data_IF_361170094193
#
_entry.id   IF_361170094193
#
_cell.length_a   1.000
_cell.length_b   1.000
_cell.length_c   1.000
_cell.angle_alpha   90.00
_cell.angle_beta   90.00
_cell.angle_gamma   90.00
#
_symmetry.space_group_name_H-M   'P 1'
#
loop_
_entity.id
_entity.type
_entity.pdbx_description
1 polymer ?
#
# COMPACT_ATOMS: atom_id res chain seq x y z
N UNK A 1 -33.08 10.14 4.64
CA UNK A 1 -32.43 9.71 2.98
C UNK A 1 -32.54 8.49 3.40
N UNK A 2 -33.28 7.21 2.49
CA UNK A 2 -33.31 5.77 2.44
C UNK A 2 -31.40 5.51 1.64
N UNK A 3 -31.05 4.62 2.62
CA UNK A 3 -29.75 3.95 1.79
C UNK A 3 -30.19 2.95 1.00
N UNK A 4 -29.29 3.16 0.11
CA UNK A 4 -29.99 1.83 -1.23
C UNK A 4 -29.54 0.83 -0.97
N UNK A 5 -30.52 -0.10 -1.00
CA UNK A 5 -30.36 -1.67 -0.37
C UNK A 5 -29.30 -2.04 -1.26
N UNK A 6 -28.33 -2.89 -0.38
CA UNK A 6 -27.30 -4.04 -0.86
C UNK A 6 -28.09 -5.24 -0.74
N UNK A 7 -28.24 -5.32 -2.39
CA UNK A 7 -28.56 -6.72 -2.65
C UNK A 7 -27.71 -7.84 -2.53
N UNK A 8 -28.27 -9.02 -2.87
CA UNK A 8 -26.93 -10.18 -1.84
C UNK A 8 -27.74 -11.25 -2.90
N UNK A 9 -25.59 -11.80 -3.44
CA UNK A 9 -26.27 -12.87 -4.61
C UNK A 9 -25.37 -14.02 -3.67
N UNK A 10 -26.03 -15.33 -4.01
CA UNK A 10 -24.99 -16.46 -3.48
C UNK A 10 -23.62 -16.82 -4.35
N UNK A 11 -23.36 -16.31 -5.16
CA UNK A 11 -22.32 -16.22 -5.99
C UNK A 11 -22.04 -14.99 -6.58
N UNK A 12 -20.54 -15.14 -7.42
CA UNK A 12 -20.29 -14.72 -8.42
C UNK A 12 -21.15 -14.91 -9.79
N UNK A 13 -21.67 -15.95 -10.46
CA UNK A 13 -22.37 -16.29 -11.36
C UNK A 13 -23.81 -15.85 -11.48
N UNK A 14 -24.70 -16.36 -10.01
CA UNK A 14 -25.70 -15.55 -9.57
C UNK A 14 -25.73 -13.80 -10.17
N UNK A 15 -24.99 -13.11 -9.48
CA UNK A 15 -24.86 -12.17 -9.96
C UNK A 15 -24.49 -11.39 -11.50
N UNK A 16 -23.54 -12.11 -12.39
CA UNK A 16 -23.31 -11.62 -13.21
C UNK A 16 -24.72 -12.30 -14.33
N UNK A 17 -25.34 -12.82 -13.96
CA UNK A 17 -26.54 -13.77 -14.73
C UNK A 17 -27.56 -12.41 -14.50
N UNK A 18 -27.57 -11.73 -13.36
CA UNK A 18 -29.01 -11.00 -12.95
C UNK A 18 -28.28 -9.61 -13.74
N UNK A 19 -26.96 -9.52 -13.84
CA UNK A 19 -26.49 -8.46 -14.23
C UNK A 19 -27.22 -7.27 -14.99
N UNK A 20 -28.43 -7.65 -16.13
CA UNK A 20 -28.76 -6.74 -17.28
C UNK A 20 -29.87 -6.75 -16.35
N UNK A 21 -30.51 -7.10 -15.61
CA UNK A 21 -31.70 -6.97 -14.49
C UNK A 21 -31.46 -5.17 -13.44
N UNK A 22 -29.84 -5.01 -13.67
CA UNK A 22 -29.51 -4.46 -12.50
C UNK A 22 -28.90 -2.65 -12.74
N UNK A 23 -29.44 -1.88 -12.29
CA UNK A 23 -29.49 -0.80 -12.64
C UNK A 23 -28.22 0.34 -12.56
N UNK A 24 -27.37 0.86 -13.39
CA UNK A 24 -26.09 1.15 -12.46
C UNK A 24 -26.53 2.14 -11.15
N UNK A 25 -25.19 2.45 -10.47
CA UNK A 25 -25.58 2.27 -9.42
C UNK A 25 -25.94 1.40 -7.99
N UNK A 26 -26.13 0.08 -8.71
CA UNK A 26 -26.43 -0.77 -7.75
C UNK A 26 -25.42 -0.90 -6.49
N UNK A 27 -25.56 -1.47 -5.10
CA UNK A 27 -24.70 -2.12 -4.62
C UNK A 27 -24.78 -3.79 -4.20
N UNK A 28 -24.07 -4.52 -4.66
CA UNK A 28 -24.31 -5.93 -4.59
C UNK A 28 -23.25 -6.61 -3.50
N UNK A 29 -23.62 -7.32 -2.55
CA UNK A 29 -22.93 -8.32 -1.51
C UNK A 29 -23.05 -9.50 -2.15
N UNK A 30 -21.98 -10.74 -2.49
CA UNK A 30 -21.35 -11.82 -3.02
C UNK A 30 -21.25 -13.10 -1.17
N UNK A 31 -22.39 -13.12 -1.13
CA UNK A 31 -22.25 -13.96 0.17
C UNK A 31 -21.24 -15.09 0.61
N UNK A 32 -21.12 -15.92 -0.78
CA UNK A 32 -20.00 -16.58 -1.08
C UNK A 32 -18.21 -15.88 -0.43
N UNK A 33 -18.16 -14.99 -0.40
CA UNK A 33 -16.96 -14.55 -0.86
C UNK A 33 -16.62 -13.09 -0.14
N UNK A 34 -17.80 -13.02 0.46
CA UNK A 34 -18.42 -11.78 0.87
C UNK A 34 -18.17 -10.09 0.09
N UNK A 35 -17.61 -10.13 -0.69
CA UNK A 35 -16.92 -9.51 -1.31
C UNK A 35 -18.17 -8.35 -2.19
N UNK A 36 -17.96 -7.27 -1.98
CA UNK A 36 -18.73 -6.07 -2.44
C UNK A 36 -18.46 -5.49 -3.84
N UNK A 37 -19.87 -5.14 -4.51
CA UNK A 37 -19.90 -4.75 -5.79
C UNK A 37 -20.86 -3.53 -6.47
N UNK A 38 -20.12 -2.80 -7.27
CA UNK A 38 -21.04 -1.72 -7.49
C UNK A 38 -20.84 -1.84 -8.98
N UNK A 39 -22.50 -1.77 -9.39
CA UNK A 39 -22.75 -1.94 -10.85
C UNK A 39 -22.65 -0.66 -11.62
N UNK A 40 -21.79 -0.23 -12.91
CA UNK A 40 -21.34 0.47 -13.61
C UNK A 40 -21.57 0.31 -14.89
N UNK A 41 -21.64 1.35 -15.47
CA UNK A 41 -22.00 1.08 -17.23
C UNK A 41 -21.48 0.37 -18.12
N UNK A 42 -20.18 -0.72 -17.35
CA UNK A 42 -19.28 -1.82 -18.01
C UNK A 42 -19.24 -2.66 -16.87
N UNK A 43 -20.33 -3.45 -16.34
CA UNK A 43 -20.60 -4.73 -15.66
C UNK A 43 -20.38 -3.95 -13.85
N UNK A 44 -20.25 -4.99 -13.27
CA UNK A 44 -20.01 -4.97 -11.99
C UNK A 44 -18.26 -4.97 -11.38
N UNK A 45 -18.07 -3.87 -10.62
CA UNK A 45 -16.80 -3.72 -9.82
C UNK A 45 -17.11 -3.93 -8.82
N UNK A 46 -15.70 -5.00 -8.56
CA UNK A 46 -15.60 -5.25 -7.12
C UNK A 46 -15.06 -3.56 -6.20
N UNK A 47 -15.60 -3.43 -5.27
CA UNK A 47 -14.88 -2.26 -3.88
C UNK A 47 -13.53 -2.76 -3.23
N UNK A 48 -12.89 -2.73 -3.53
CA UNK A 48 -11.51 -2.64 -3.06
C UNK A 48 -10.38 -1.51 -3.38
N UNK A 49 -9.54 -1.50 -2.03
CA UNK A 49 -8.23 -1.22 -2.12
C UNK A 49 -7.08 -1.37 -2.94
N UNK A 50 -6.50 -0.88 -4.18
CA UNK A 50 -4.83 -1.43 -4.72
C UNK A 50 -4.18 -0.72 -3.91
N UNK A 51 -3.32 -1.51 -3.63
CA UNK A 51 -1.76 -1.37 -3.26
C UNK A 51 -0.71 -1.90 -4.22
N UNK A 52 -0.14 -0.94 -5.36
CA UNK A 52 0.72 -1.44 -6.37
C UNK A 52 1.70 -0.30 -6.00
N UNK A 53 2.85 -1.21 -6.86
CA UNK A 53 4.28 -0.69 -6.71
C UNK A 53 4.91 0.05 -7.78
N UNK A 54 5.34 1.87 -7.98
CA UNK A 54 5.82 1.96 -9.27
C UNK A 54 6.61 1.09 -10.33
N UNK A 55 6.76 1.31 -11.70
CA UNK A 55 7.65 0.46 -12.32
C UNK A 55 8.96 0.63 -11.95
N UNK A 56 9.48 1.20 -11.25
CA UNK A 56 10.89 1.57 -11.38
C UNK A 56 11.07 2.21 -9.69
N UNK A 57 12.38 1.90 -8.68
CA UNK A 57 12.52 2.00 -7.72
C UNK A 57 12.54 4.14 -8.08
N UNK A 58 12.78 4.20 -6.94
CA UNK A 58 12.51 6.19 -6.82
C UNK A 58 13.56 6.53 -6.08
N UNK A 59 13.68 7.37 -5.92
CA UNK A 59 14.67 8.38 -5.29
C UNK A 59 13.45 9.58 -3.97
N UNK A 60 13.89 9.99 -3.55
CA UNK A 60 13.61 10.86 -2.75
C UNK A 60 12.69 12.15 -2.81
N UNK A 61 13.33 12.67 -4.36
CA UNK A 61 12.98 13.50 -5.34
C UNK A 61 11.92 13.05 -6.23
N UNK A 62 10.66 12.85 -5.46
CA UNK A 62 9.52 12.48 -6.59
C UNK A 62 9.13 13.92 -7.61
N UNK A 63 9.87 15.08 -7.12
CA UNK A 63 9.42 16.22 -7.53
C UNK A 63 8.23 17.17 -6.64
N UNK A 64 7.34 16.23 -6.65
CA UNK A 64 6.10 16.66 -5.39
C UNK A 64 4.82 15.71 -5.09
N UNK A 65 4.25 15.79 -3.85
CA UNK A 65 3.14 15.05 -4.04
C UNK A 65 2.02 15.13 -5.65
N UNK A 66 1.74 15.76 -5.88
CA UNK A 66 1.03 15.91 -7.24
C UNK A 66 2.29 14.95 -8.56
N UNK A 67 3.73 15.41 -8.40
CA UNK A 67 4.17 14.50 -9.44
C UNK A 67 4.47 13.14 -8.75
N UNK A 68 4.36 12.56 -8.19
CA UNK A 68 4.19 11.24 -7.78
C UNK A 68 2.65 10.91 -7.83
N UNK A 69 1.56 11.28 -7.86
CA UNK A 69 0.25 10.92 -8.37
C UNK A 69 0.29 10.66 -9.44
N UNK A 70 0.99 11.66 -10.16
CA UNK A 70 0.51 11.69 -11.48
C UNK A 70 1.84 10.39 -12.37
N UNK A 71 2.74 10.44 -11.88
CA UNK A 71 3.32 8.74 -11.70
C UNK A 71 2.31 7.51 -11.80
N UNK A 72 2.07 7.39 -11.10
CA UNK A 72 0.94 6.75 -10.02
C UNK A 72 -0.21 6.76 -11.39
N UNK A 73 -0.60 7.56 -11.28
CA UNK A 73 -1.94 7.46 -12.59
C UNK A 73 -1.36 7.28 -14.18
N UNK A 74 -0.47 7.94 -14.62
CA UNK A 74 0.43 6.84 -15.87
C UNK A 74 0.85 5.86 -16.03
N UNK A 75 1.37 5.11 -15.20
CA UNK A 75 1.72 4.10 -14.95
C UNK A 75 0.46 3.07 -15.01
N UNK A 76 -0.37 3.34 -14.30
CA UNK A 76 -2.05 2.47 -14.35
C UNK A 76 -2.54 2.57 -15.71
N UNK A 77 -2.46 3.80 -16.29
CA UNK A 77 -2.96 3.98 -17.62
C UNK A 77 -2.45 3.38 -18.50
N UNK A 78 -1.09 3.59 -18.33
CA UNK A 78 -0.19 2.86 -19.41
C UNK A 78 -0.29 1.14 -19.63
N UNK A 79 -1.03 0.61 -18.15
CA UNK A 79 -1.61 -0.84 -18.73
C UNK A 79 -3.18 -0.51 -18.56
N UNK A 80 -4.00 -0.36 -19.12
CA UNK A 80 -5.27 -0.29 -19.16
C UNK A 80 -6.16 0.37 -17.84
N UNK A 81 -6.16 0.48 -16.85
CA UNK A 81 -6.46 0.83 -15.82
C UNK A 81 -6.58 2.15 -15.13
N UNK A 82 -8.11 2.16 -15.45
CA UNK A 82 -8.44 2.92 -15.47
C UNK A 82 -8.87 3.56 -14.02
N UNK A 83 -8.44 3.16 -13.21
CA UNK A 83 -8.43 3.55 -11.30
C UNK A 83 -8.04 4.87 -11.05
N UNK A 84 -8.06 5.59 -10.22
CA UNK A 84 -6.99 7.20 -10.10
C UNK A 84 -6.62 6.15 -8.89
N UNK A 85 -5.30 6.11 -8.86
CA UNK A 85 -4.14 5.75 -7.62
C UNK A 85 -3.40 7.31 -7.15
N UNK A 86 -3.30 6.55 -5.85
CA UNK A 86 -2.85 8.22 -4.99
C UNK A 86 -1.46 7.39 -4.60
N UNK A 87 -0.50 8.54 -4.24
CA UNK A 87 1.07 7.68 -3.78
C UNK A 87 0.72 7.57 -2.38
N UNK A 88 1.28 6.05 -2.03
CA UNK A 88 1.31 6.13 -0.47
C UNK A 88 2.18 6.64 0.32
N UNK A 89 1.99 8.14 0.48
CA UNK A 89 3.10 9.03 0.83
C UNK A 89 2.23 9.92 2.30
N UNK A 90 3.41 10.27 3.20
CA UNK A 90 2.65 11.51 3.53
C UNK A 90 2.97 12.70 2.94
N UNK A 91 2.92 13.76 3.31
CA UNK A 91 3.07 15.10 3.05
C UNK A 91 2.81 16.49 3.85
N UNK A 92 3.35 17.40 3.93
CA UNK A 92 3.57 18.66 4.34
C UNK A 92 1.95 18.84 5.26
N UNK A 93 0.64 18.67 4.43
CA UNK A 93 -0.59 18.52 4.65
C UNK A 93 -1.52 17.69 4.66
N UNK A 94 -0.56 16.33 4.78
CA UNK A 94 -1.28 15.00 4.77
C UNK A 94 -0.73 13.94 5.64
N UNK A 95 -1.54 13.23 6.68
CA UNK A 95 -0.98 12.13 7.11
C UNK A 95 -0.99 11.22 5.76
N UNK A 96 -0.36 10.09 6.09
CA UNK A 96 -0.79 8.58 5.19
C UNK A 96 -1.70 7.62 5.94
N UNK A 97 -1.92 7.76 6.73
CA UNK A 97 -3.74 7.39 7.36
C UNK A 97 -4.63 7.99 6.81
N UNK A 98 -4.55 9.06 6.15
CA UNK A 98 -5.48 10.20 5.82
C UNK A 98 -5.71 10.19 4.31
N UNK A 99 -5.25 9.61 3.69
CA UNK A 99 -4.91 9.35 2.01
C UNK A 99 -6.21 8.93 1.63
N UNK A 100 -6.46 7.53 2.62
CA UNK A 100 -8.07 6.87 1.97
C UNK A 100 -8.71 7.68 3.39
N UNK A 101 -10.08 7.95 2.53
CA UNK A 101 -11.25 8.43 3.21
C UNK A 101 -11.47 7.70 4.33
N UNK A 102 -11.85 8.24 5.34
CA UNK A 102 -12.70 7.67 6.30
C UNK A 102 -14.05 6.38 6.48
N UNK A 103 -14.62 6.70 5.59
CA UNK A 103 -15.82 5.96 5.76
C UNK A 103 -14.93 4.24 5.05
N UNK A 104 -13.68 4.16 4.07
CA UNK A 104 -13.47 3.12 3.80
C UNK A 104 -12.37 2.66 4.73
N UNK A 105 -12.14 2.58 5.60
CA UNK A 105 -10.76 2.32 6.34
C UNK A 105 -11.22 1.47 6.96
N UNK A 106 -12.22 0.62 7.72
CA UNK A 106 -12.31 -0.11 8.65
C UNK A 106 -12.91 -1.57 7.53
N UNK A 107 -13.25 -0.91 6.43
CA UNK A 107 -14.36 -2.16 5.93
C UNK A 107 -13.68 -3.08 4.23
N UNK A 108 -12.90 -2.03 3.67
CA UNK A 108 -12.95 -2.31 2.56
C UNK A 108 -10.97 -3.00 2.45
N UNK A 109 -11.01 -4.55 1.96
CA UNK A 109 -9.79 -4.77 1.77
C UNK A 109 -8.46 -4.13 1.24
N UNK A 110 -7.63 -4.51 1.43
CA UNK A 110 -6.41 -3.79 0.75
C UNK A 110 -5.54 -5.44 -0.02
N UNK A 111 -6.11 -4.68 -1.43
CA UNK A 111 -5.10 -6.00 -2.14
C UNK A 111 -3.83 -5.61 -3.51
N UNK A 112 -3.41 -6.73 -3.85
CA UNK A 112 -2.19 -6.37 -4.56
C UNK A 112 -2.85 -6.10 -5.99
N UNK A 113 -2.05 -6.17 -7.32
CA UNK A 113 -2.25 -5.79 -8.64
C UNK A 113 -3.24 -6.74 -9.01
N UNK A 114 -3.17 -7.89 -8.96
CA UNK A 114 -4.10 -9.52 -8.46
C UNK A 114 -4.96 -9.85 -8.69
N UNK A 115 -5.59 -8.77 -7.10
CA UNK A 115 -6.76 -8.98 -6.43
C UNK A 115 -6.56 -10.04 -5.03
N UNK A 116 -4.94 -10.46 -4.93
CA UNK A 116 -4.60 -11.68 -3.45
C UNK A 116 -4.98 -9.67 -2.49
N UNK A 117 -5.10 -9.89 -0.99
CA UNK A 117 -5.75 -9.68 0.08
C UNK A 117 -3.83 -9.50 0.44
N UNK A 118 -3.56 -8.40 0.86
CA UNK A 118 -2.09 -7.81 1.41
C UNK A 118 -2.57 -7.75 2.80
N UNK A 119 -3.64 -6.37 2.92
CA UNK A 119 -4.13 -6.16 4.40
C UNK A 119 -5.55 -6.28 4.56
N UNK A 120 -6.03 -6.39 5.80
CA UNK A 120 -7.96 -6.98 5.87
C UNK A 120 -8.46 -5.74 5.76
N UNK A 121 -7.55 -4.56 5.92
CA UNK A 121 -8.51 -3.02 5.66
C UNK A 121 -7.19 -1.91 5.91
N UNK A 122 -7.34 -0.55 5.95
CA UNK A 122 -6.87 0.05 5.86
C UNK A 122 -6.13 0.50 7.06
N UNK A 123 -6.72 0.59 7.80
CA UNK A 123 -6.45 0.95 9.48
C UNK A 123 -5.02 -0.01 10.00
N UNK A 124 -5.71 -1.37 9.24
CA UNK A 124 -4.73 -3.02 9.54
C UNK A 124 -2.99 -2.65 9.40
N UNK A 125 -3.65 -1.93 7.77
CA UNK A 125 -1.53 -1.20 7.30
C UNK A 125 -0.71 -0.59 8.87
N UNK A 126 -1.73 0.18 9.63
CA UNK A 126 -0.85 1.01 10.65
C UNK A 126 -0.75 0.05 11.73
N UNK A 127 -1.17 -0.87 12.66
CA UNK A 127 -1.31 -2.04 13.15
C UNK A 127 -0.07 -3.28 12.90
N UNK A 128 -0.13 -3.74 11.82
CA UNK A 128 0.37 -4.57 10.87
C UNK A 128 1.04 -4.40 9.53
N UNK A 129 2.17 -3.97 9.86
CA UNK A 129 2.87 -3.16 8.58
C UNK A 129 3.68 -4.21 7.64
N UNK A 130 3.37 -5.53 8.31
CA UNK A 130 4.19 -6.55 7.27
C UNK A 130 3.59 -7.40 6.40
N UNK A 131 3.91 -7.01 5.02
CA UNK A 131 3.18 -7.85 4.05
C UNK A 131 3.10 -9.13 3.89
N UNK A 132 2.10 -10.15 3.70
CA UNK A 132 1.50 -11.22 4.06
C UNK A 132 2.68 -12.75 3.30
N UNK A 133 3.50 -13.62 3.87
CA UNK A 133 4.42 -14.41 3.29
C UNK A 133 4.07 -14.96 2.02
N UNK A 134 4.31 -15.13 1.18
CA UNK A 134 3.94 -15.86 0.00
C UNK A 134 3.17 -15.04 -1.05
N UNK A 135 2.72 -13.87 -0.89
CA UNK A 135 2.08 -13.03 -1.66
C UNK A 135 2.26 -11.60 -2.13
N UNK A 136 2.93 -11.46 -3.69
CA UNK A 136 3.64 -10.76 -3.82
C UNK A 136 2.93 -9.13 -4.07
N UNK A 137 3.50 -8.33 -3.53
CA UNK A 137 3.65 -6.73 -4.22
C UNK A 137 3.99 -6.81 -5.64
N UNK A 138 3.37 -6.35 -6.36
CA UNK A 138 3.40 -6.26 -7.99
C UNK A 138 3.42 -5.09 -8.27
N UNK A 139 4.39 -4.42 -9.11
CA UNK A 139 4.37 -3.58 -9.76
C UNK A 139 3.36 -3.24 -10.99
N UNK A 140 2.96 -1.91 -11.41
CA UNK A 140 1.67 -1.96 -12.78
C UNK A 140 2.26 -2.61 -13.96
N UNK A 141 3.69 -2.51 -14.21
CA UNK A 141 3.51 -3.69 -15.41
C UNK A 141 3.90 -5.36 -14.92
N UNK A 142 3.48 -5.59 -13.23
CA UNK A 142 3.05 -7.06 -13.65
C UNK A 142 4.19 -8.04 -12.71
N UNK A 143 5.07 -7.01 -12.51
CA UNK A 143 6.58 -7.55 -11.77
C UNK A 143 6.48 -7.76 -10.29
N UNK A 144 6.77 -8.91 -9.55
CA UNK A 144 6.84 -9.10 -8.30
C UNK A 144 7.97 -7.81 -7.60
N UNK A 145 7.81 -6.83 -7.39
CA UNK A 145 8.66 -6.08 -6.29
C UNK A 145 9.66 -6.66 -5.01
N UNK A 146 9.20 -7.48 -4.51
CA UNK A 146 9.90 -8.02 -2.91
C UNK A 146 10.92 -9.35 -3.49
N UNK A 147 10.35 -9.99 -4.90
CA UNK A 147 11.79 -10.94 -5.70
C UNK A 147 12.45 -10.54 -6.64
N UNK A 148 12.24 -9.70 -7.52
CA UNK A 148 12.86 -8.93 -8.45
C UNK A 148 14.04 -8.06 -8.09
N UNK A 149 14.86 -8.81 -8.59
CA UNK A 149 16.50 -7.98 -8.16
C UNK A 149 16.65 -6.67 -8.86
N UNK A 150 15.64 -5.86 -9.91
CA UNK A 150 15.35 -4.36 -10.07
C UNK A 150 15.18 -3.51 -8.94
N UNK A 151 14.69 -4.01 -8.37
CA UNK A 151 14.31 -3.16 -6.60
C UNK A 151 15.30 -4.24 -5.95
N UNK A 152 17.10 -3.46 -5.67
CA UNK A 152 18.00 -3.86 -4.98
C UNK A 152 17.45 -3.69 -3.58
N UNK A 153 17.12 -2.67 -3.23
CA UNK A 153 16.38 -2.61 -1.76
C UNK A 153 15.05 -2.31 -1.43
N UNK A 154 14.66 -3.66 -0.81
CA UNK A 154 12.91 -3.59 -0.48
C UNK A 154 12.72 -3.13 0.46
N UNK A 155 12.54 -1.36 0.26
CA UNK A 155 12.09 -0.80 1.26
C UNK A 155 11.05 0.35 0.71
N UNK A 156 10.22 0.73 1.38
CA UNK A 156 9.41 1.47 1.02
C UNK A 156 9.54 3.07 1.10
N UNK A 157 9.04 3.86 0.48
CA UNK A 157 9.03 5.73 0.89
C UNK A 157 7.44 5.25 1.28
N UNK A 158 7.54 6.59 2.47
CA UNK A 158 6.16 6.55 3.06
C UNK A 158 6.09 7.94 4.17
N UNK A 159 7.47 8.38 4.68
CA UNK A 159 7.43 9.70 5.21
C UNK A 159 6.60 9.72 6.89
N UNK A 160 6.16 8.60 7.03
CA UNK A 160 5.25 8.52 8.07
C UNK A 160 5.45 7.56 9.65
N UNK A 161 4.98 8.10 10.44
CA UNK A 161 5.03 7.22 11.87
C UNK A 161 4.61 5.49 11.62
N UNK A 162 4.84 4.69 12.64
CA UNK A 162 4.12 3.62 12.02
C UNK A 162 2.66 3.57 12.61
N UNK A 163 2.10 5.04 12.93
CA UNK A 163 1.00 5.14 13.15
C UNK A 163 0.03 5.63 12.06
N UNK A 164 0.98 6.00 10.49
CA UNK A 164 0.60 6.75 9.58
C UNK A 164 0.78 8.60 9.88
N UNK A 165 1.08 8.95 10.85
CA UNK A 165 1.38 10.45 11.16
C UNK A 165 2.46 10.85 10.26
N UNK A 166 2.51 12.03 9.68
CA UNK A 166 3.24 12.02 8.70
C UNK A 166 4.75 12.85 10.12
N UNK A 167 5.86 12.64 9.37
CA UNK A 167 7.04 13.07 9.50
C UNK A 167 7.78 14.38 8.91
N UNK A 168 7.32 15.16 9.58
CA UNK A 168 8.00 16.39 8.53
C UNK A 168 9.35 16.69 8.27
N UNK A 169 10.06 15.81 9.02
CA UNK A 169 12.20 15.63 8.89
C UNK A 169 11.80 14.15 8.08
N UNK A 170 11.35 13.54 8.01
CA UNK A 170 11.48 12.41 7.17
C UNK A 170 10.89 12.28 5.70
N UNK A 171 10.62 13.25 5.03
CA UNK A 171 9.42 13.57 3.93
C UNK A 171 9.83 13.83 2.76
N UNK A 172 11.93 13.65 2.82
CA UNK A 172 12.21 14.88 1.61
C UNK A 172 12.19 16.12 1.41
N UNK A 173 11.76 16.59 2.31
CA UNK A 173 11.25 18.16 2.10
C UNK A 173 9.72 18.69 1.08
N UNK A 174 8.68 17.20 1.48
CA UNK A 174 7.55 16.73 0.88
C UNK A 174 7.75 16.46 -0.68
N UNK A 175 9.04 15.49 -0.53
CA UNK A 175 10.07 14.66 -2.27
C UNK A 175 10.01 15.56 -3.05
N UNK A 176 10.61 16.20 -2.69
CA UNK A 176 11.57 17.55 -3.63
C UNK A 176 13.42 17.30 -3.30
N UNK A 177 13.68 16.51 -2.60
CA UNK A 177 14.82 16.18 -2.62
C UNK A 177 15.54 14.90 -2.66
N UNK A 178 16.52 14.61 -3.83
CA UNK A 178 17.09 13.50 -4.15
C UNK A 178 18.57 12.83 -4.70
N UNK A 179 19.54 13.66 -3.97
CA UNK A 179 20.55 12.94 -3.73
C UNK A 179 21.23 12.46 -2.80
N UNK A 180 22.86 12.02 -3.41
CA UNK A 180 22.95 10.96 -2.13
C UNK A 180 23.33 10.80 -0.68
N UNK A 181 23.50 12.25 -0.42
CA UNK A 181 23.96 13.38 0.69
C UNK A 181 22.08 13.31 1.86
N UNK A 182 21.29 13.57 1.07
CA UNK A 182 20.06 13.18 2.13
C UNK A 182 19.80 11.63 2.50
N UNK A 183 20.52 10.96 2.01
CA UNK A 183 20.32 9.18 2.17
C UNK A 183 20.18 9.31 4.10
N UNK A 184 20.93 10.26 4.87
CA UNK A 184 20.37 10.55 6.29
C UNK A 184 19.50 11.73 6.69
N UNK A 185 18.89 12.65 5.89
CA UNK A 185 18.06 13.18 6.15
C UNK A 185 16.55 12.93 6.19
N UNK A 186 16.07 11.97 4.56
CA UNK A 186 15.17 11.05 4.51
C UNK A 186 15.35 9.92 5.23
N UNK A 187 16.46 9.43 5.91
CA UNK A 187 16.40 8.62 7.10
C UNK A 187 16.18 9.42 8.44
N UNK A 188 15.57 8.67 9.40
CA UNK A 188 15.65 9.34 10.54
C UNK A 188 17.34 9.74 10.69
N UNK A 189 17.28 10.91 11.26
CA UNK A 189 18.64 11.10 12.31
C UNK A 189 18.34 10.94 13.37
N UNK A 190 19.41 9.66 14.19
CA UNK A 190 19.34 8.89 14.95
C UNK A 190 18.35 9.14 16.37
N UNK A 191 17.53 7.41 16.36
CA UNK A 191 16.91 7.64 17.71
C UNK A 191 15.23 7.82 17.77
N UNK A 192 14.88 6.64 16.19
CA UNK A 192 13.53 6.64 16.01
C UNK A 192 14.33 5.46 14.82
N UNK A 193 13.74 4.45 15.51
CA UNK A 193 13.74 2.66 14.76
C UNK A 193 13.88 2.82 13.32
N UNK A 194 14.55 2.31 12.59
CA UNK A 194 14.91 1.87 11.60
C UNK A 194 15.69 0.31 12.00
N UNK A 195 15.26 -0.70 13.01
CA UNK A 195 15.89 -2.04 12.17
C UNK A 195 15.15 -2.04 11.11
N UNK A 196 16.28 -2.08 10.04
CA UNK A 196 16.56 -3.34 9.19
C UNK A 196 15.54 -4.17 8.97
N UNK A 197 14.79 -4.79 8.68
CA UNK A 197 14.29 -6.32 8.35
C UNK A 197 14.45 -6.07 7.00
N UNK A 198 15.41 -7.29 6.58
CA UNK A 198 15.23 -8.19 5.11
C UNK A 198 14.26 -8.46 5.18
N UNK A 199 13.52 -9.02 4.08
CA UNK A 199 12.56 -10.31 3.95
C UNK A 199 13.84 -11.18 4.40
N UNK A 200 13.34 -12.15 5.55
CA UNK A 200 13.19 -13.04 6.18
C UNK A 200 13.19 -13.74 7.29
N UNK A 201 12.46 -14.28 7.52
CA UNK A 201 12.30 -15.21 8.98
C UNK A 201 12.30 -16.25 9.10
N UNK A 202 13.43 -16.73 9.87
CA UNK A 202 13.61 -18.36 10.52
C UNK A 202 15.12 -18.74 10.59
N UNK A 203 16.09 -18.05 10.35
CA UNK A 203 17.09 -18.94 10.29
C UNK A 203 18.57 -18.03 11.31
N UNK A 204 17.70 -18.71 12.91
CA UNK A 204 19.08 -18.34 14.16
C UNK A 204 18.89 -19.55 14.78
N UNK A 205 19.65 -20.76 14.97
CA UNK A 205 20.42 -21.72 15.72
C UNK A 205 21.28 -21.91 15.18
N UNK A 206 22.87 -21.51 15.95
CA UNK A 206 23.45 -21.77 17.30
C UNK A 206 24.03 -20.60 17.79
N UNK A 207 24.00 -19.83 18.67
CA UNK A 207 24.53 -20.78 20.24
C UNK A 207 26.41 -20.58 20.38
N UNK A 208 26.52 -19.67 21.37
CA UNK A 208 27.60 -19.09 22.05
C UNK A 208 28.35 -17.32 21.60
N UNK A 209 28.01 -17.06 22.58
CA UNK A 209 28.04 -16.68 23.58
C UNK A 209 28.93 -15.36 24.25
N UNK A 210 29.19 -14.76 25.51
CA UNK A 210 29.81 -13.97 26.05
C UNK A 210 29.98 -12.37 25.54
N UNK A 211 28.66 -11.87 26.35
CA UNK A 211 29.16 -10.50 27.18
C UNK A 211 30.32 -10.61 27.78
N UNK A 212 31.46 -9.19 26.94
CA UNK A 212 32.51 -9.16 27.81
C UNK A 212 32.62 -7.24 27.44
N UNK A 213 32.37 -6.70 28.27
CA UNK A 213 32.26 -5.35 28.43
C UNK A 213 34.02 -5.62 29.14
N UNK A 214 35.09 -4.74 28.57
CA UNK A 214 35.96 -4.29 28.90
C UNK A 214 36.69 -3.19 28.24
N UNK A 215 36.30 -1.97 29.18
CA UNK A 215 37.56 -0.83 29.51
C UNK A 215 37.53 -0.43 27.94
N UNK A 216 37.64 0.52 28.31
CA UNK A 216 38.47 2.25 29.06
C UNK A 216 38.64 3.61 28.30
N UNK A 217 38.01 4.36 29.33
CA UNK A 217 38.33 5.85 29.68
C UNK A 217 39.02 6.21 30.54
N UNK A 218 40.34 6.27 30.49
CA UNK A 218 41.33 7.31 31.29
C UNK A 218 40.94 9.13 30.90
#
# INVERSE_FOLDING_TARGET
MLFPQVKKYSSLEALKRDSYMEEVGTFALVTDTYKLYLKVSGGWREIQLRLVALNTPQTGDLGSIHSANRQCRLQAQAMGIRDVYKAFLSHHLQDLSDVVQAPYRTSIPIVNLRGEILFKNWESIFSNHLLPSGIPLYSFDGRDVMSDPFWPQKAIWHGSSEGGRRLDDKNCESWRAGDMLWKTLCRPRSGAWFYQWRVDWRQMIEVNGKEYDNEAGQ
#
